data_IF_531754055919
#
_entry.id   IF_531754055919
#
_cell.length_a   1.000
_cell.length_b   1.000
_cell.length_c   1.000
_cell.angle_alpha   90.00
_cell.angle_beta   90.00
_cell.angle_gamma   90.00
#
_symmetry.space_group_name_H-M   'P 1'
#
loop_
_entity.id
_entity.type
_entity.pdbx_description
1 polymer ?
#
# COMPACT_ATOMS: atom_id res chain seq x y z
N UNK A 1 -4.71 2.26 -9.89
CA UNK A 1 -4.85 3.39 -9.69
C UNK A 1 -4.45 3.53 -7.94
N UNK A 2 -3.61 3.75 -7.64
CA UNK A 2 -2.28 2.90 -6.40
C UNK A 2 -2.28 3.91 -5.36
N UNK A 3 -2.14 4.95 -4.17
CA UNK A 3 -2.99 5.58 -3.21
C UNK A 3 -1.79 4.68 -2.15
N UNK A 4 -0.62 5.43 -2.05
CA UNK A 4 0.40 5.07 -0.50
C UNK A 4 -0.50 5.57 0.58
N UNK A 5 -1.32 4.45 1.09
CA UNK A 5 -2.20 4.97 2.51
C UNK A 5 -1.48 4.50 3.39
N UNK A 6 -0.51 3.88 3.57
CA UNK A 6 0.74 3.89 4.67
C UNK A 6 1.56 5.44 5.04
N UNK A 7 1.61 6.03 3.92
CA UNK A 7 2.87 7.35 3.55
C UNK A 7 1.71 7.97 4.61
N UNK A 8 2.98 9.70 4.30
CA UNK A 8 1.94 11.02 4.61
C UNK A 8 2.42 12.03 3.84
N UNK A 9 2.68 11.79 2.88
CA UNK A 9 2.87 12.32 1.59
C UNK A 9 1.84 12.62 0.85
N UNK A 10 1.08 13.99 0.66
CA UNK A 10 -0.35 14.06 0.00
C UNK A 10 -0.34 13.90 -1.22
N UNK A 11 0.70 14.12 -1.93
CA UNK A 11 1.07 14.10 -3.59
C UNK A 11 0.60 12.24 -3.45
N UNK A 12 1.53 11.84 -3.15
CA UNK A 12 0.69 10.01 -3.31
C UNK A 12 -0.47 8.99 -3.04
N UNK A 13 -0.72 9.94 -1.42
CA UNK A 13 -2.23 9.77 -1.51
C UNK A 13 -2.96 10.09 -2.16
N UNK A 14 -3.12 11.28 -3.10
CA UNK A 14 -3.82 12.24 -3.84
C UNK A 14 -3.81 12.85 -4.91
N UNK A 15 -2.94 13.26 -5.20
CA UNK A 15 -2.18 14.52 -6.01
C UNK A 15 -2.21 13.75 -6.76
N UNK A 16 -1.07 12.61 -7.15
CA UNK A 16 -1.46 12.25 -8.69
C UNK A 16 -2.07 11.39 -9.34
N UNK A 17 -3.29 11.39 -8.25
CA UNK A 17 -4.71 10.71 -8.54
C UNK A 17 -5.72 11.75 -9.60
N UNK A 18 -5.26 13.11 -9.01
CA UNK A 18 -6.12 14.19 -9.45
C UNK A 18 -5.79 14.26 -11.04
N UNK A 19 -4.28 14.40 -10.59
CA UNK A 19 -3.61 14.98 -11.88
C UNK A 19 -4.31 13.74 -13.17
N UNK A 20 -3.56 12.95 -12.96
CA UNK A 20 -4.14 11.65 -13.91
C UNK A 20 -5.56 11.81 -13.99
N UNK A 21 -6.66 11.73 -13.02
CA UNK A 21 -7.82 11.36 -13.28
C UNK A 21 -8.32 11.55 -14.74
N UNK A 22 -8.49 12.50 -15.57
CA UNK A 22 -8.62 12.66 -16.55
C UNK A 22 -8.47 11.89 -17.96
N UNK A 23 -6.93 11.39 -17.61
CA UNK A 23 -6.16 10.80 -18.84
C UNK A 23 -7.42 9.46 -18.55
N UNK A 24 -6.96 8.43 -16.93
CA UNK A 24 -7.21 7.31 -16.56
C UNK A 24 -9.03 7.59 -17.10
N UNK A 25 -9.40 8.13 -16.68
CA UNK A 25 -11.22 7.80 -17.41
C UNK A 25 -11.24 7.82 -18.80
N UNK A 26 -10.43 8.63 -19.43
CA UNK A 26 -10.54 8.59 -21.13
C UNK A 26 -9.34 7.39 -21.55
N UNK A 27 -9.20 6.50 -20.80
CA UNK A 27 -8.49 5.37 -21.59
C UNK A 27 -9.30 4.00 -21.62
N UNK A 28 -10.39 4.12 -21.10
CA UNK A 28 -11.56 3.11 -21.22
C UNK A 28 -11.12 1.74 -20.76
N UNK A 29 -9.89 1.72 -19.61
CA UNK A 29 -9.08 0.45 -19.15
C UNK A 29 -10.16 0.46 -17.51
N UNK A 30 -9.95 -0.73 -17.42
CA UNK A 30 -10.46 -1.06 -15.75
C UNK A 30 -9.72 -0.23 -14.72
N UNK A 31 -10.73 0.36 -13.61
CA UNK A 31 -10.04 0.98 -12.92
C UNK A 31 -10.04 0.36 -11.45
N UNK A 32 -8.71 -0.08 -11.44
CA UNK A 32 -8.60 -1.06 -9.96
C UNK A 32 -8.08 0.25 -8.85
N UNK A 33 -9.09 0.81 -8.14
CA UNK A 33 -8.24 1.24 -6.53
C UNK A 33 -7.78 0.74 -5.77
N UNK A 34 -6.71 0.79 -5.31
CA UNK A 34 -5.31 -0.12 -4.84
C UNK A 34 -5.53 0.81 -3.71
N UNK A 35 -5.39 0.12 -2.66
CA UNK A 35 -4.27 0.82 -1.18
C UNK A 35 -3.06 0.00 -0.68
N UNK A 36 -1.79 1.09 -1.00
CA UNK A 36 -0.69 0.17 -1.17
C UNK A 36 -0.10 0.94 0.20
N UNK A 37 0.71 -0.01 0.88
CA UNK A 37 1.02 -0.66 2.02
C UNK A 37 2.91 -0.58 1.74
N UNK A 38 3.60 0.34 2.38
CA UNK A 38 5.30 0.04 2.36
C UNK A 38 5.36 -0.52 3.85
N UNK A 39 5.87 -1.90 4.03
CA UNK A 39 6.60 -2.48 5.29
C UNK A 39 8.24 -2.12 4.89
N UNK A 40 8.65 -2.26 6.70
CA UNK A 40 9.92 -2.48 6.66
C UNK A 40 10.88 -3.79 6.18
N UNK A 41 11.11 -3.98 4.96
CA UNK A 41 12.24 -4.68 4.39
C UNK A 41 13.80 -4.79 5.54
N UNK A 42 13.96 -4.21 6.03
CA UNK A 42 15.10 -4.20 7.01
C UNK A 42 16.29 -3.17 5.96
N UNK A 43 15.62 -2.84 5.12
CA UNK A 43 17.02 -1.74 4.63
C UNK A 43 16.28 -0.65 3.75
N UNK A 44 16.61 0.79 3.76
CA UNK A 44 16.19 1.91 2.93
C UNK A 44 15.68 1.24 1.52
N UNK A 45 14.54 1.33 1.42
CA UNK A 45 13.94 0.99 0.12
C UNK A 45 13.77 2.26 -0.77
N UNK A 46 13.83 1.96 -2.27
CA UNK A 46 13.64 3.02 -3.53
C UNK A 46 11.95 3.76 -2.78
N UNK A 47 11.05 3.17 -2.98
CA UNK A 47 10.07 3.59 -2.53
C UNK A 47 9.83 4.28 -1.22
N UNK A 48 10.89 3.61 -0.19
CA UNK A 48 10.62 4.58 0.99
C UNK A 48 11.62 5.91 0.80
N UNK A 49 12.72 5.87 0.14
CA UNK A 49 12.94 7.34 -0.20
C UNK A 49 12.35 8.14 -1.69
N UNK A 50 11.94 7.61 -2.33
CA UNK A 50 11.26 8.80 -3.17
C UNK A 50 9.85 9.31 -2.42
N UNK A 51 9.22 8.43 -1.85
CA UNK A 51 7.76 8.84 -1.55
C UNK A 51 8.47 9.75 -0.25
N UNK A 52 9.08 9.94 0.40
CA UNK A 52 9.20 10.41 2.02
C UNK A 52 8.40 9.67 3.26
N UNK A 53 8.11 8.57 2.59
CA UNK A 53 7.40 7.90 3.54
C UNK A 53 7.85 6.74 4.59
N UNK A 54 8.06 6.59 5.87
CA UNK A 54 8.47 5.84 6.78
C UNK A 54 7.34 4.65 6.83
N UNK A 55 8.19 3.07 6.15
CA UNK A 55 7.38 2.28 6.22
C UNK A 55 6.93 1.78 7.52
N UNK A 56 5.89 0.93 7.64
CA UNK A 56 5.33 0.36 8.73
C UNK A 56 6.32 -0.74 9.17
N UNK A 57 6.63 -0.62 10.01
CA UNK A 57 7.95 -1.42 10.90
C UNK A 57 7.13 -2.94 11.05
N UNK A 58 8.11 -3.46 10.85
CA UNK A 58 7.69 -5.32 10.14
C UNK A 58 7.28 -5.83 11.30
N UNK A 59 7.28 -5.48 12.68
CA UNK A 59 6.99 -5.65 14.09
C UNK A 59 5.78 -5.35 14.53
N UNK A 60 4.97 -4.82 13.83
CA UNK A 60 3.82 -3.55 13.88
C UNK A 60 2.73 -4.62 12.91
N UNK A 61 2.51 -5.54 13.27
CA UNK A 61 0.87 -6.24 12.49
C UNK A 61 0.10 -5.01 12.92
N UNK A 62 -0.93 -4.67 14.27
CA UNK A 62 -1.27 -4.20 14.00
C UNK A 62 -1.76 -2.55 13.17
N UNK A 63 -0.51 -1.89 13.14
CA UNK A 63 -0.52 -0.82 12.27
C UNK A 63 -0.89 -1.37 10.95
N UNK A 64 -0.37 -2.41 10.51
CA UNK A 64 -0.54 -3.11 8.82
C UNK A 64 -2.24 -3.09 8.70
N UNK A 65 -2.35 -3.81 9.68
CA UNK A 65 -3.73 -4.17 9.92
C UNK A 65 -5.21 -3.36 10.07
N UNK A 66 -4.88 -1.91 10.30
CA UNK A 66 -5.68 -1.05 11.23
C UNK A 66 -5.23 -0.10 9.78
N UNK A 67 -4.31 -0.11 9.13
CA UNK A 67 -4.09 0.72 7.56
C UNK A 67 -4.64 0.00 6.66
N UNK A 68 -4.99 -1.28 6.39
CA UNK A 68 -5.76 -2.24 5.63
C UNK A 68 -7.25 -2.13 5.86
N UNK A 69 -7.58 -2.19 7.12
CA UNK A 69 -8.99 -1.86 7.18
C UNK A 69 -9.21 -0.56 7.08
N UNK A 70 -8.66 0.55 7.13
CA UNK A 70 -9.01 2.04 6.71
C UNK A 70 -9.18 2.13 5.00
N UNK A 71 -8.02 1.44 4.48
CA UNK A 71 -8.08 1.65 3.07
C UNK A 71 -9.25 0.98 2.46
N UNK A 72 -10.02 -0.13 3.07
CA UNK A 72 -11.19 -0.61 2.54
C UNK A 72 -11.85 -0.06 2.44
N UNK A 73 -12.20 0.57 3.80
CA UNK A 73 -13.69 0.80 4.41
C UNK A 73 -13.28 2.54 3.46
N UNK A 74 -12.81 3.13 2.97
CA UNK A 74 -11.86 4.38 1.97
C UNK A 74 -12.81 4.34 0.61
N UNK A 75 -13.06 3.09 0.37
CA UNK A 75 -13.40 1.71 -1.11
C UNK A 75 -12.50 1.48 -2.03
N UNK A 76 -11.17 1.36 -1.31
CA UNK A 76 -10.10 0.69 -2.26
C UNK A 76 -10.99 -0.57 -2.33
N UNK A 77 -10.34 -1.29 -3.78
CA UNK A 77 -11.08 -2.56 -4.21
C UNK A 77 -9.70 -3.59 -3.75
N UNK A 78 -8.45 -3.00 -3.82
CA UNK A 78 -7.31 -4.31 -3.24
C UNK A 78 -6.33 -3.62 -2.54
N UNK A 79 -5.57 -4.54 -1.53
CA UNK A 79 -4.61 -3.75 -0.68
C UNK A 79 -3.12 -4.84 -1.46
N UNK A 80 -2.31 -4.03 -1.50
CA UNK A 80 -1.17 -4.08 -2.34
C UNK A 80 0.29 -3.79 -0.80
N UNK A 81 0.58 -4.64 -0.06
CA UNK A 81 1.41 -4.48 0.91
C UNK A 81 2.77 -5.21 0.07
N UNK A 82 3.70 -4.68 -0.01
CA UNK A 82 5.49 -4.25 -0.26
C UNK A 82 6.55 -3.80 0.99
N UNK A 83 7.54 -5.16 0.76
CA UNK A 83 8.38 -4.82 1.38
C UNK A 83 9.69 -3.65 0.63
N UNK A 84 9.34 -3.63 -0.37
CA UNK A 84 10.32 -2.59 -1.53
C UNK A 84 11.32 -3.60 -2.17
N UNK A 85 12.12 -3.41 -3.12
CA UNK A 85 13.11 -3.63 -4.29
C UNK A 85 14.16 -3.90 -3.51
N UNK A 86 14.74 -4.93 -3.07
CA UNK A 86 16.02 -4.96 -2.85
C UNK A 86 15.73 -5.29 -1.06
N UNK A 87 15.17 -5.57 -0.66
CA UNK A 87 14.49 -5.94 0.74
C UNK A 87 15.34 -7.15 1.05
N UNK A 88 15.78 -7.13 2.80
CA UNK A 88 16.87 -8.27 3.76
C UNK A 88 15.61 -9.05 4.23
N UNK A 89 14.72 -8.08 4.43
CA UNK A 89 13.40 -9.29 5.13
C UNK A 89 12.33 -9.29 3.96
N UNK A 90 11.73 -10.25 3.98
CA UNK A 90 10.15 -10.61 3.46
C UNK A 90 8.90 -10.12 4.26
N UNK A 91 7.98 -9.53 3.89
CA UNK A 91 6.54 -9.35 5.02
C UNK A 91 6.46 -10.89 5.33
N UNK A 92 6.61 -10.82 6.98
CA UNK A 92 6.31 -12.06 8.04
C UNK A 92 4.57 -12.58 7.32
N UNK A 93 4.74 -14.00 7.26
CA UNK A 93 3.18 -14.75 7.46
C UNK A 93 2.59 -14.53 7.93
N UNK A 94 2.64 -14.22 9.45
CA UNK A 94 1.94 -13.55 10.83
C UNK A 94 1.50 -12.20 9.92
N UNK A 95 2.47 -11.58 9.75
CA UNK A 95 1.29 -10.16 9.19
C UNK A 95 0.52 -9.90 8.06
N UNK A 96 1.05 -10.90 7.32
CA UNK A 96 0.16 -11.10 5.73
C UNK A 96 -1.26 -11.97 6.25
N UNK A 97 -1.09 -12.80 7.16
CA UNK A 97 -2.19 -13.73 7.90
C UNK A 97 -3.38 -12.61 8.49
N UNK A 98 -3.30 -11.37 9.37
CA UNK A 98 -3.55 -11.03 9.96
C UNK A 98 -4.09 -9.77 9.44
N UNK A 99 -3.34 -8.94 8.36
CA UNK A 99 -4.01 -8.31 6.90
C UNK A 99 -4.98 -8.81 6.65
N UNK A 100 -4.79 -10.14 5.80
CA UNK A 100 -5.79 -10.71 5.17
C UNK A 100 -6.97 -11.36 6.16
N UNK A 101 -7.28 -11.79 7.05
CA UNK A 101 -8.49 -12.06 8.26
C UNK A 101 -9.23 -10.71 8.64
N UNK A 102 -8.56 -9.34 8.60
CA UNK A 102 -9.03 -8.12 8.56
C UNK A 102 -9.39 -6.88 7.84
N UNK A 103 -9.30 -7.82 6.12
CA UNK A 103 -10.63 -7.07 5.34
C UNK A 103 -11.10 -8.52 4.04
N UNK A 104 -12.10 -7.95 3.32
CA UNK A 104 -12.45 -8.91 2.62
C UNK A 104 -12.21 -8.44 1.37
N UNK A 105 -11.42 -7.58 1.15
CA UNK A 105 -10.91 -7.47 0.14
C UNK A 105 -9.44 -8.03 -0.39
N UNK A 106 -9.13 -8.30 -1.81
CA UNK A 106 -8.30 -9.53 -2.31
C UNK A 106 -6.20 -8.16 -1.45
N UNK A 107 -6.31 -9.01 -0.80
CA UNK A 107 -4.58 -8.76 -0.40
C UNK A 107 -3.54 -9.18 -1.76
N UNK A 108 -2.39 -8.64 -2.27
CA UNK A 108 -1.19 -8.74 -2.67
C UNK A 108 -0.59 -8.72 -2.09
N UNK A 109 0.82 -9.23 -2.04
CA UNK A 109 2.49 -9.39 -1.38
C UNK A 109 3.01 -9.08 -2.44
N UNK A 110 3.79 -8.19 -2.04
CA UNK A 110 5.55 -8.39 -2.62
C UNK A 110 6.22 -7.66 -1.96
N UNK A 111 7.60 -8.04 -2.50
CA UNK A 111 9.01 -7.86 -2.02
C UNK A 111 10.02 -9.08 -1.38
#
# INVERSE_FOLDING_TARGET
YLSLISGRNPELLIGQHVISAPFVKKSGLEIMPTGYMVIDGGAPTTVSYISNATPIPADKNEIAMCTAMAGEMLGMKLIYMDAGSGAKRTITEHMIERVAHSIDIPLIVGG
#
